data_IF_656444523365
#
_entry.id   IF_656444523365
#
_cell.length_a   1.000
_cell.length_b   1.000
_cell.length_c   1.000
_cell.angle_alpha   90.00
_cell.angle_beta   90.00
_cell.angle_gamma   90.00
#
_symmetry.space_group_name_H-M   'P 1'
#
loop_
_entity.id
_entity.type
_entity.pdbx_description
1 polymer ?
#
# COMPACT_ATOMS: atom_id res chain seq x y z
N UNK A 1 -10.06 8.26 0.14
CA UNK A 1 -9.83 7.59 -1.30
C UNK A 1 -10.90 7.89 -1.34
N UNK A 2 -11.86 9.70 -1.47
CA UNK A 2 -13.12 10.24 -1.94
C UNK A 2 -12.22 10.27 -3.72
N UNK A 3 -11.27 10.45 -3.78
CA UNK A 3 -10.51 10.64 -4.90
C UNK A 3 -9.92 9.91 -5.68
N UNK A 4 -9.80 8.46 -4.92
CA UNK A 4 -8.65 7.32 -6.27
C UNK A 4 -9.42 6.87 -7.72
N UNK A 5 -10.13 7.20 -7.72
CA UNK A 5 -10.86 6.80 -8.83
C UNK A 5 -10.12 7.97 -9.85
N UNK A 6 -10.27 9.38 -9.84
CA UNK A 6 -9.90 9.75 -10.50
C UNK A 6 -8.37 9.90 -10.50
N UNK A 7 -7.38 10.18 -9.24
CA UNK A 7 -6.30 10.09 -9.11
C UNK A 7 -5.28 8.55 -9.69
N UNK A 8 -6.12 7.70 -9.58
CA UNK A 8 -6.03 6.19 -10.64
C UNK A 8 -5.84 6.59 -12.23
N UNK A 9 -6.96 7.33 -12.64
CA UNK A 9 -7.07 7.20 -13.97
C UNK A 9 -5.80 8.49 -14.36
N UNK A 10 -5.16 9.21 -13.36
CA UNK A 10 -4.27 10.41 -14.18
C UNK A 10 -2.95 9.50 -13.70
N UNK A 11 -2.95 8.68 -13.04
CA UNK A 11 -1.64 8.06 -12.84
C UNK A 11 -1.84 7.17 -14.31
N UNK A 12 -2.71 6.65 -14.35
CA UNK A 12 -2.64 5.69 -15.92
C UNK A 12 -2.11 6.45 -17.22
N UNK A 13 -3.33 7.33 -17.16
CA UNK A 13 -3.26 8.50 -18.59
C UNK A 13 -1.66 9.16 -18.63
N UNK A 14 -0.98 9.56 -17.49
CA UNK A 14 0.57 9.84 -17.25
C UNK A 14 1.20 9.24 -17.94
N UNK A 15 1.58 8.17 -17.39
CA UNK A 15 2.58 6.54 -16.68
C UNK A 15 2.09 5.31 -17.85
N UNK A 16 0.91 5.26 -18.74
CA UNK A 16 1.12 4.07 -19.15
C UNK A 16 1.72 2.91 -19.69
N UNK A 17 2.90 3.20 -19.39
CA UNK A 17 4.05 2.06 -19.94
C UNK A 17 4.46 2.01 -18.73
N UNK A 18 4.02 2.49 -17.61
CA UNK A 18 5.02 2.20 -16.31
C UNK A 18 4.32 1.37 -15.35
N UNK A 19 5.26 0.50 -14.32
CA UNK A 19 5.01 -0.47 -13.88
C UNK A 19 4.61 0.58 -11.86
N UNK A 20 3.61 -0.07 -11.75
CA UNK A 20 3.02 0.42 -10.88
C UNK A 20 2.61 -0.44 -9.69
N UNK A 21 3.31 0.35 -8.66
CA UNK A 21 3.38 -0.70 -7.28
C UNK A 21 2.55 -0.09 -6.40
N UNK A 22 1.31 -0.84 -6.15
CA UNK A 22 0.07 -0.32 -4.37
C UNK A 22 0.52 -0.40 -3.47
N UNK A 23 0.57 0.37 -2.73
CA UNK A 23 1.12 0.10 -1.13
C UNK A 23 -0.18 0.69 -0.20
N UNK A 24 -0.32 0.05 0.42
CA UNK A 24 -1.27 0.46 1.54
C UNK A 24 -1.23 -0.63 3.19
N UNK A 25 -2.07 -0.16 4.24
CA UNK A 25 -1.92 -0.96 5.32
C UNK A 25 -2.80 -1.65 5.29
N UNK A 26 -2.71 -2.83 6.20
CA UNK A 26 -3.73 -4.04 6.23
C UNK A 26 -3.76 -4.16 7.66
N UNK A 27 -4.92 -5.11 8.05
CA UNK A 27 -5.17 -5.95 8.95
C UNK A 27 -4.61 -7.33 8.53
N UNK A 28 -3.96 -7.87 9.98
CA UNK A 28 -4.16 -9.26 9.67
C UNK A 28 -3.97 -10.36 11.16
N UNK A 29 -3.01 -11.00 10.81
CA UNK A 29 -3.08 -12.38 12.71
C UNK A 29 -2.03 -11.30 13.59
N UNK A 30 -2.40 -11.23 14.78
CA UNK A 30 -1.22 -10.98 15.78
C UNK A 30 0.19 -10.93 15.17
N UNK A 31 0.54 -12.33 15.14
CA UNK A 31 1.91 -13.09 14.93
C UNK A 31 2.44 -12.27 13.71
N UNK A 32 1.65 -11.40 12.69
CA UNK A 32 1.94 -11.08 11.67
C UNK A 32 1.65 -9.45 11.77
N UNK A 33 1.86 -8.83 12.54
CA UNK A 33 1.77 -7.27 13.51
C UNK A 33 3.53 -6.66 12.92
N UNK A 34 3.58 -6.03 11.90
CA UNK A 34 4.60 -5.54 11.44
C UNK A 34 5.41 -5.89 10.11
N UNK A 35 4.66 -7.31 9.92
CA UNK A 35 5.44 -7.53 8.77
C UNK A 35 4.52 -6.90 7.58
N UNK A 36 5.80 -7.14 6.55
CA UNK A 36 5.52 -6.76 5.11
C UNK A 36 5.29 -8.03 3.92
N UNK A 37 4.19 -7.30 3.07
CA UNK A 37 3.76 -8.34 2.22
C UNK A 37 3.57 -8.13 0.88
N UNK A 38 4.63 -8.83 0.10
CA UNK A 38 4.60 -8.57 -1.50
C UNK A 38 4.04 -9.68 -2.43
N UNK A 39 2.69 -9.34 -3.41
CA UNK A 39 2.30 -10.06 -4.24
C UNK A 39 2.23 -9.33 -5.64
N UNK A 40 2.32 -10.39 -6.62
CA UNK A 40 1.75 -9.86 -7.61
C UNK A 40 0.48 -9.71 -8.08
N UNK A 41 -0.16 -8.56 -8.51
CA UNK A 41 -1.44 -8.34 -8.97
C UNK A 41 -1.68 -7.19 -8.51
N UNK A 42 -2.95 -7.06 -8.45
CA UNK A 42 -3.46 -5.37 -8.01
C UNK A 42 -3.94 -5.48 -6.94
N UNK A 43 -3.95 -4.02 -6.21
CA UNK A 43 -4.70 -4.50 -4.12
C UNK A 43 -5.63 -3.52 -4.88
N UNK A 44 -6.82 -4.37 -3.44
CA UNK A 44 -8.40 -3.81 -4.02
C UNK A 44 -7.78 -2.61 -2.48
N UNK A 45 -8.10 -1.73 -2.64
CA UNK A 45 -8.27 -1.02 -1.30
C UNK A 45 -9.72 -0.79 -0.98
N UNK A 46 -9.87 -0.33 0.42
CA UNK A 46 -10.97 -0.47 1.26
C UNK A 46 -11.37 -1.63 1.53
N UNK A 47 -10.61 -3.13 1.31
CA UNK A 47 -11.35 -3.92 1.62
C UNK A 47 -11.54 -4.50 3.12
N UNK A 48 -11.00 -4.37 3.43
CA UNK A 48 -10.75 -4.50 5.14
C UNK A 48 -12.05 -3.37 5.54
N UNK A 49 -12.70 -2.35 4.70
CA UNK A 49 -13.66 -1.89 5.33
C UNK A 49 -14.65 -1.53 4.88
N UNK A 50 -14.90 -2.81 3.47
CA UNK A 50 -15.72 -3.28 3.14
C UNK A 50 -16.52 -1.78 2.01
N UNK A 51 -15.64 -0.63 1.43
CA UNK A 51 -15.45 -0.29 0.28
C UNK A 51 -15.22 -0.97 -1.27
N UNK A 52 -16.41 -0.20 -2.11
CA UNK A 52 -15.75 -0.96 -3.34
C UNK A 52 -14.94 0.32 -4.15
N UNK A 53 -13.73 -0.55 -3.92
CA UNK A 53 -12.93 0.60 -4.76
C UNK A 53 -12.32 0.10 -5.77
N UNK A 54 -12.25 0.70 -7.09
CA UNK A 54 -11.41 0.41 -8.04
C UNK A 54 -9.60 -0.75 -7.97
N UNK A 55 -9.52 -1.46 -8.21
CA UNK A 55 -8.01 -2.24 -8.32
C UNK A 55 -6.93 -1.34 -8.12
N UNK A 56 -5.58 -1.04 -7.97
CA UNK A 56 -4.56 -0.46 -8.54
C UNK A 56 -3.40 -1.15 -8.38
N UNK A 57 -2.67 -0.98 -9.14
CA UNK A 57 -1.11 -1.43 -9.31
C UNK A 57 -0.77 -2.94 -10.02
N UNK A 58 0.35 -3.01 -10.29
CA UNK A 58 0.42 -4.54 -10.70
C UNK A 58 0.90 -5.24 -10.26
N UNK A 59 1.99 -4.87 -8.91
CA UNK A 59 2.48 -5.49 -7.89
C UNK A 59 1.43 -4.91 -6.50
N UNK A 60 1.89 -5.50 -5.57
CA UNK A 60 1.04 -4.36 -4.47
C UNK A 60 1.53 -4.98 -2.78
N UNK A 61 2.01 -4.14 -2.18
CA UNK A 61 2.69 -3.69 -0.64
C UNK A 61 1.83 -3.63 -0.15
N UNK A 62 1.62 -4.90 1.80
CA UNK A 62 0.90 -4.16 2.49
C UNK A 62 1.67 -4.49 3.24
N UNK A 63 1.44 -3.61 4.44
CA UNK A 63 1.71 -3.62 6.07
C UNK A 63 1.10 -3.55 7.20
N UNK A 64 1.26 -4.70 7.69
CA UNK A 64 0.59 -5.00 8.96
C UNK A 64 0.14 -4.11 9.97
N UNK A 65 -0.54 -3.72 10.00
CA UNK A 65 -0.41 -2.31 11.31
C UNK A 65 -1.38 -2.75 12.33
N UNK A 66 -1.92 -3.64 12.53
CA UNK A 66 -2.95 -4.12 13.54
C UNK A 66 -3.73 -5.11 13.29
N UNK A 67 -4.08 -5.83 14.30
CA UNK A 67 -4.65 -7.36 14.03
C UNK A 67 -6.03 -7.11 13.83
N UNK A 68 -6.49 -7.55 12.53
CA UNK A 68 -8.13 -8.36 11.67
C UNK A 68 -9.03 -8.47 13.31
N UNK A 69 -10.01 -7.91 13.03
CA UNK A 69 -11.36 -8.24 13.95
C UNK A 69 -12.88 -7.76 13.53
N UNK A 70 -13.88 -8.39 14.46
CA UNK A 70 -15.19 -7.31 14.51
C UNK A 70 -15.05 -5.93 13.90
N UNK A 71 -14.41 -5.10 14.42
CA UNK A 71 -14.41 -3.77 14.92
C UNK A 71 -13.20 -3.18 13.46
N UNK A 72 -13.00 -3.53 12.19
CA UNK A 72 -11.54 -3.20 11.41
C UNK A 72 -11.55 -1.75 11.34
N UNK A 73 -12.14 -0.89 11.49
CA UNK A 73 -13.11 0.38 10.84
C UNK A 73 -12.18 1.00 12.09
N UNK A 74 -12.65 0.78 13.27
CA UNK A 74 -12.07 0.89 14.89
C UNK A 74 -10.66 0.67 14.91
N UNK A 75 -10.30 -0.28 14.47
CA UNK A 75 -8.67 -0.82 14.68
C UNK A 75 -8.21 -0.15 13.72
N UNK A 76 -8.00 0.47 12.56
CA UNK A 76 -7.42 0.91 12.01
C UNK A 76 -7.41 2.37 12.09
N UNK A 77 -8.90 3.09 12.96
CA UNK A 77 -8.59 4.42 13.36
C UNK A 77 -7.24 4.28 14.37
N UNK A 78 -7.33 3.21 15.63
CA UNK A 78 -6.37 3.30 16.64
C UNK A 78 -5.37 2.49 16.32
N UNK A 79 -4.86 2.59 15.37
CA UNK A 79 -3.40 1.92 15.03
C UNK A 79 -2.37 3.40 15.52
N UNK A 80 -1.30 2.32 16.42
CA UNK A 80 -0.03 3.49 16.61
C UNK A 80 0.71 3.91 15.53
N UNK A 81 0.49 5.48 15.41
CA UNK A 81 1.68 6.00 14.35
C UNK A 81 3.23 5.44 14.41
N UNK A 82 3.67 5.12 15.18
CA UNK A 82 5.12 5.04 15.66
C UNK A 82 5.11 3.10 14.68
N UNK A 83 3.69 2.76 15.11
CA UNK A 83 3.98 1.28 13.99
C UNK A 83 3.83 1.57 12.37
N UNK A 84 3.00 2.19 12.24
CA UNK A 84 2.79 2.60 10.84
C UNK A 84 4.01 3.32 10.04
N UNK A 85 4.38 4.13 10.54
CA UNK A 85 6.10 4.84 10.39
C UNK A 85 6.78 3.60 9.86
N UNK A 86 7.68 2.92 11.39
CA UNK A 86 8.05 1.95 11.17
C UNK A 86 8.04 1.57 9.61
N UNK A 87 6.92 0.55 9.67
CA UNK A 87 6.79 -0.49 8.06
C UNK A 87 6.88 0.83 7.41
N UNK A 88 6.27 1.99 7.43
CA UNK A 88 6.86 2.95 6.08
C UNK A 88 8.15 2.72 5.47
N UNK A 89 8.66 3.18 6.89
CA UNK A 89 10.84 2.78 6.23
C UNK A 89 10.95 1.97 5.85
N UNK A 90 10.48 0.64 6.09
CA UNK A 90 10.89 -0.82 5.74
C UNK A 90 10.83 -1.15 4.19
N UNK A 91 9.52 -0.43 3.70
CA UNK A 91 9.08 -0.65 2.80
C UNK A 91 9.57 0.36 1.65
N UNK A 92 9.97 1.37 2.23
CA UNK A 92 10.66 2.97 1.36
C UNK A 92 12.08 2.51 1.06
N UNK A 93 12.94 1.93 1.93
CA UNK A 93 14.08 1.38 2.00
C UNK A 93 14.58 0.08 0.82
N UNK A 94 12.88 -1.13 0.88
CA UNK A 94 13.54 -2.36 0.21
C UNK A 94 12.83 -1.72 -1.17
N UNK A 95 11.78 -1.01 -1.71
CA UNK A 95 11.68 -0.10 -2.85
C UNK A 95 12.92 0.09 -3.48
N UNK A 96 13.79 1.41 -2.67
CA UNK A 96 15.08 1.66 -2.67
C UNK A 96 15.90 1.11 -3.59
N UNK A 97 16.04 -0.13 -2.71
CA UNK A 97 17.11 -1.08 -2.66
C UNK A 97 17.13 -1.83 -4.51
N UNK A 98 15.71 -2.04 -4.88
CA UNK A 98 14.92 -2.77 -5.87
C UNK A 98 15.19 -1.65 -7.09
N UNK A 99 15.16 -0.56 -7.22
CA UNK A 99 15.33 -0.05 -8.09
C UNK A 99 16.61 0.83 -8.51
N UNK A 100 17.10 0.61 -9.67
CA UNK A 100 18.47 1.25 -10.17
C UNK A 100 18.81 2.98 -10.16
N UNK A 101 19.59 4.06 -9.11
CA UNK A 101 19.98 4.63 -9.04
C UNK A 101 19.34 5.51 -10.67
N UNK A 102 20.16 5.39 -11.65
CA UNK A 102 19.79 5.89 -13.25
C UNK A 102 18.42 6.30 -13.33
N UNK A 103 17.43 4.81 -12.36
CA UNK A 103 16.14 5.64 -12.93
C UNK A 103 15.59 6.55 -11.96
N UNK A 104 15.88 6.88 -11.01
CA UNK A 104 15.67 8.12 -9.84
C UNK A 104 16.08 9.49 -10.80
N UNK A 105 17.23 9.54 -11.06
CA UNK A 105 17.32 10.42 -12.10
C UNK A 105 16.40 11.07 -12.87
N UNK A 106 15.74 10.21 -13.34
CA UNK A 106 14.40 10.57 -14.47
C UNK A 106 13.46 10.84 -14.27
N UNK A 107 13.01 10.32 -13.10
CA UNK A 107 11.57 10.55 -12.04
C UNK A 107 12.11 12.57 -11.60
N UNK A 108 13.02 13.01 -11.25
CA UNK A 108 13.09 14.42 -10.77
C UNK A 108 13.22 14.79 -11.53
#
# INVERSE_FOLDING_TARGET
ALNLCDTRKEILSRHPDSLIIAVDASLGQKKHLGYVTIANGALYPGAAVHKKLPPVGHIHITGIVNTAGMLEQLTLQTTRLSTVISIAEQISNGILLMIPQSDFRQTL
#
